data_IF_956463113182
#
_entry.id   IF_956463113182
#
_cell.length_a   1.000
_cell.length_b   1.000
_cell.length_c   1.000
_cell.angle_alpha   90.00
_cell.angle_beta   90.00
_cell.angle_gamma   90.00
#
_symmetry.space_group_name_H-M   'P 1'
#
loop_
_entity.id
_entity.type
_entity.pdbx_description
1 polymer ?
#
# COMPACT_ATOMS: atom_id res chain seq x y z
N UNK A 1 9.57 -1.50 0.06
CA UNK A 1 9.30 -2.50 -0.77
C UNK A 1 9.62 -2.30 -1.95
N UNK A 2 9.96 -3.17 -3.01
CA UNK A 2 11.10 -2.45 -4.44
C UNK A 2 9.72 -3.05 -5.35
N UNK A 3 9.00 -2.30 -6.07
CA UNK A 3 8.27 -2.76 -7.50
C UNK A 3 6.63 -2.81 -6.84
N UNK A 4 5.90 -2.76 -7.88
CA UNK A 4 4.42 -3.29 -8.33
C UNK A 4 3.98 -4.53 -8.99
N UNK A 5 3.11 -4.91 -7.92
CA UNK A 5 2.64 -6.85 -8.47
C UNK A 5 2.99 -7.34 -7.41
N UNK A 6 3.03 -6.41 -6.14
CA UNK A 6 3.61 -7.26 -4.93
C UNK A 6 2.62 -7.90 -3.91
N UNK A 7 2.52 -8.84 -3.31
CA UNK A 7 1.66 -9.43 -2.41
C UNK A 7 2.36 -10.13 -0.88
N UNK A 8 2.00 -9.02 -0.09
CA UNK A 8 2.87 -9.60 1.13
C UNK A 8 1.23 -9.97 2.40
N UNK A 9 1.58 -10.71 2.67
CA UNK A 9 0.55 -11.38 4.19
C UNK A 9 0.86 -10.80 5.53
N UNK A 10 0.22 -9.88 5.77
CA UNK A 10 0.11 -9.10 7.45
C UNK A 10 -0.93 -9.57 8.25
N UNK A 11 -0.55 -9.90 9.40
CA UNK A 11 -1.80 -10.24 10.47
C UNK A 11 -2.58 -11.05 9.48
N UNK A 12 -2.63 -12.34 8.89
CA UNK A 12 -3.29 -13.19 7.88
C UNK A 12 -4.03 -12.06 7.11
N UNK A 13 -4.05 -11.36 6.80
CA UNK A 13 -4.44 -10.39 5.78
C UNK A 13 -3.38 -9.94 4.33
N UNK A 14 -3.67 -10.59 3.62
CA UNK A 14 -2.77 -10.31 1.62
C UNK A 14 -3.42 -9.15 1.68
N UNK A 15 -2.20 -7.83 1.43
CA UNK A 15 -2.00 -6.94 1.21
C UNK A 15 -1.38 -6.96 -0.43
N UNK A 16 -2.22 -6.71 -1.36
CA UNK A 16 -1.73 -6.50 -3.07
C UNK A 16 -1.12 -4.59 -3.34
N UNK A 17 0.17 -4.45 -3.48
CA UNK A 17 0.62 -3.62 -3.86
C UNK A 17 0.45 -3.36 -5.54
N UNK A 18 -0.37 -3.06 -6.35
CA UNK A 18 -0.79 -2.83 -7.68
C UNK A 18 0.12 -1.66 -8.47
N UNK A 19 0.18 -0.48 -7.56
CA UNK A 19 1.22 0.59 -8.57
C UNK A 19 2.03 1.13 -7.26
N UNK A 20 3.56 2.10 -7.70
CA UNK A 20 3.53 2.79 -7.32
C UNK A 20 3.89 4.08 -7.94
N UNK A 21 3.65 5.31 -7.94
CA UNK A 21 3.75 6.64 -8.68
C UNK A 21 4.34 7.19 -7.69
N UNK A 22 5.22 8.23 -8.54
CA UNK A 22 5.92 9.43 -6.96
C UNK A 22 5.14 10.04 -6.50
N UNK A 23 3.89 9.75 -6.73
CA UNK A 23 2.82 10.49 -5.69
C UNK A 23 2.38 9.79 -4.68
N UNK A 24 2.18 8.14 -4.55
CA UNK A 24 1.99 7.61 -3.34
C UNK A 24 1.86 5.88 -3.98
N UNK A 25 0.77 5.09 -3.96
CA UNK A 25 0.74 4.17 -4.01
C UNK A 25 -0.62 3.31 -4.42
N UNK A 26 -0.98 2.78 -4.92
CA UNK A 26 -2.44 1.52 -4.88
C UNK A 26 -2.28 0.28 -4.44
N UNK A 27 -2.91 0.12 -3.41
CA UNK A 27 -3.30 -1.33 -2.92
C UNK A 27 -4.89 -1.90 -2.38
N UNK A 28 -4.72 -2.81 -2.63
CA UNK A 28 -5.97 -3.57 -1.73
C UNK A 28 -5.60 -4.76 -0.38
N UNK A 29 -6.30 -5.16 -0.12
CA UNK A 29 -6.33 -5.88 1.52
C UNK A 29 -7.27 -6.32 1.45
N UNK A 30 -7.44 -7.85 1.66
CA UNK A 30 -7.99 -8.89 2.51
C UNK A 30 -9.22 -8.82 0.90
N UNK A 31 -9.15 -9.23 -0.62
CA UNK A 31 -10.08 -8.85 -1.47
C UNK A 31 -10.68 -7.11 -1.31
N UNK A 32 -10.46 -6.27 -0.95
CA UNK A 32 -11.20 -4.70 -0.92
C UNK A 32 -10.69 -4.53 -2.38
N UNK A 33 -11.62 -3.15 -2.67
CA UNK A 33 -11.21 -2.72 -3.93
C UNK A 33 -9.84 -1.93 -3.63
N UNK A 34 -8.90 -1.91 -4.69
CA UNK A 34 -8.10 -0.90 -4.98
C UNK A 34 -8.15 0.62 -4.37
N UNK A 35 -7.09 1.07 -3.75
CA UNK A 35 -7.33 2.36 -3.14
C UNK A 35 -5.78 2.85 -3.56
N UNK A 36 -5.84 4.02 -3.47
CA UNK A 36 -4.80 4.89 -3.53
C UNK A 36 -4.59 5.94 -2.88
N UNK A 37 -3.48 5.61 -2.14
CA UNK A 37 -3.21 6.70 -1.23
C UNK A 37 -1.67 7.32 -1.19
N UNK A 38 -1.90 8.68 -1.46
CA UNK A 38 -1.04 9.44 -1.51
C UNK A 38 0.13 9.54 -0.54
N UNK A 39 1.46 10.27 -0.83
CA UNK A 39 2.58 10.16 0.39
C UNK A 39 2.30 11.09 1.45
N UNK A 40 2.04 10.99 2.28
CA UNK A 40 2.08 11.42 3.53
C UNK A 40 0.49 11.47 3.89
N UNK A 41 -0.55 10.72 3.67
CA UNK A 41 -1.46 10.43 3.52
C UNK A 41 -1.94 8.77 3.90
N UNK A 42 -2.67 8.79 5.17
CA UNK A 42 -3.47 7.31 5.34
C UNK A 42 -4.70 6.60 4.93
N UNK A 43 -5.14 5.56 4.44
CA UNK A 43 -6.45 5.30 4.36
C UNK A 43 -6.87 3.85 4.70
N UNK A 44 -7.80 3.52 5.28
CA UNK A 44 -8.54 1.88 5.67
C UNK A 44 -8.85 1.40 4.53
N UNK A 45 -8.05 0.31 4.07
CA UNK A 45 -8.03 -0.50 2.76
C UNK A 45 -8.30 -2.13 3.83
N UNK A 46 -9.30 -2.46 3.24
CA UNK A 46 -10.21 -3.60 3.72
C UNK A 46 -9.79 -3.58 5.43
N UNK A 47 -9.47 -3.86 6.00
CA UNK A 47 -9.14 -4.37 7.93
C UNK A 47 -8.24 -3.80 8.17
N UNK A 48 -7.29 -3.01 7.68
CA UNK A 48 -5.76 -2.31 8.07
C UNK A 48 -5.86 -0.91 7.56
N UNK A 49 -5.08 -0.07 8.18
CA UNK A 49 -5.21 1.05 7.93
C UNK A 49 -3.34 1.03 8.00
N UNK A 50 -3.18 1.99 6.51
CA UNK A 50 -2.01 1.84 5.90
C UNK A 50 -1.60 3.72 5.44
N UNK A 51 -0.37 4.05 6.04
CA UNK A 51 0.14 5.16 5.85
C UNK A 51 1.46 5.13 4.88
N UNK A 52 1.47 5.85 3.94
CA UNK A 52 2.60 6.01 3.15
C UNK A 52 3.22 6.99 3.40
N UNK A 53 4.58 6.65 3.60
CA UNK A 53 5.46 7.77 4.19
C UNK A 53 6.73 8.61 3.10
N UNK A 54 6.77 7.60 2.57
CA UNK A 54 7.62 7.97 1.41
C UNK A 54 7.63 7.25 -0.37
N UNK A 55 8.26 7.81 -1.12
CA UNK A 55 8.10 7.06 -2.50
C UNK A 55 9.43 7.80 -2.72
N UNK A 56 10.60 6.67 -3.31
CA UNK A 56 11.77 6.61 -3.98
C UNK A 56 11.76 5.77 -4.93
N UNK A 57 11.55 6.71 -6.14
CA UNK A 57 11.77 5.65 -7.77
C UNK A 57 10.81 4.79 -7.35
N UNK A 58 10.80 3.42 -8.01
CA UNK A 58 9.53 2.48 -7.82
C UNK A 58 9.57 1.50 -6.44
N UNK A 59 10.22 2.74 -5.07
CA UNK A 59 10.03 1.72 -4.07
C UNK A 59 9.18 3.00 -3.24
N UNK A 60 8.63 2.44 -1.91
CA UNK A 60 7.55 3.29 -1.30
C UNK A 60 8.11 2.38 -0.31
N UNK A 61 7.80 3.47 1.34
CA UNK A 61 7.88 3.00 2.29
C UNK A 61 6.57 3.66 2.85
N UNK A 62 5.86 2.54 3.87
CA UNK A 62 4.37 2.60 4.53
C UNK A 62 4.45 1.95 5.64
N UNK A 63 2.97 2.08 6.47
CA UNK A 63 3.32 2.01 7.87
C UNK A 63 2.47 1.47 8.26
N UNK A 64 2.08 -0.31 8.77
CA UNK A 64 0.85 -0.60 8.89
C UNK A 64 -0.20 -0.59 10.15
N UNK A 65 -1.42 -0.47 10.79
CA UNK A 65 -1.96 -0.22 12.05
C UNK A 65 -3.26 -0.95 11.81
#
# INVERSE_FOLDING_TARGET
MSGAGQTMEVNNVNVTVSAITAEGMTVSAGGSAPTTIAVGESAQVGGVTIEVTSVEGEKVKFDLS
#
